data_IF_014320630966
#
_entry.id   IF_014320630966
#
_cell.length_a   1.000
_cell.length_b   1.000
_cell.length_c   1.000
_cell.angle_alpha   90.00
_cell.angle_beta   90.00
_cell.angle_gamma   90.00
#
_symmetry.space_group_name_H-M   'P 1'
#
loop_
_entity.id
_entity.type
_entity.pdbx_description
1 polymer ?
#
# COMPACT_ATOMS: atom_id res chain seq x y z
N UNK A 1 3.26 20.87 10.98
CA UNK A 1 3.01 19.78 10.65
C UNK A 1 1.72 18.65 11.76
N UNK A 2 0.91 18.38 11.57
CA UNK A 2 -0.81 17.99 12.01
C UNK A 2 -0.19 16.76 13.20
N UNK A 3 0.31 17.00 14.24
CA UNK A 3 0.51 15.51 15.20
C UNK A 3 -0.57 14.68 15.05
N UNK A 4 -0.80 13.89 14.37
CA UNK A 4 -1.25 12.16 14.16
C UNK A 4 -1.09 11.41 15.79
N UNK A 5 -1.48 11.65 17.01
CA UNK A 5 -1.43 11.42 17.83
C UNK A 5 -1.73 9.95 18.15
N UNK A 6 -3.40 9.69 17.26
CA UNK A 6 -4.07 8.54 17.39
C UNK A 6 -3.26 7.54 16.43
N UNK A 7 -2.52 7.62 15.54
CA UNK A 7 -1.85 6.79 14.54
C UNK A 7 -0.49 6.23 15.49
N UNK A 8 0.05 6.89 16.18
CA UNK A 8 1.14 5.80 16.68
C UNK A 8 0.64 4.79 17.97
N UNK A 9 -1.10 4.51 18.24
CA UNK A 9 -1.41 2.90 18.80
C UNK A 9 -1.72 2.46 18.01
N UNK A 10 -1.76 2.77 16.47
CA UNK A 10 -3.01 1.93 15.59
C UNK A 10 -0.87 1.31 14.90
N UNK A 11 0.30 1.44 15.64
CA UNK A 11 1.36 0.98 15.11
C UNK A 11 1.92 2.34 13.90
N UNK A 12 1.63 3.13 13.46
CA UNK A 12 1.76 3.58 12.34
C UNK A 12 3.33 5.04 12.69
N UNK A 13 4.00 5.09 11.70
CA UNK A 13 5.06 5.35 12.08
C UNK A 13 5.26 6.71 10.71
N UNK A 14 5.84 8.29 11.06
CA UNK A 14 5.97 9.26 10.11
C UNK A 14 7.35 8.90 8.97
N UNK A 15 7.34 9.01 8.16
CA UNK A 15 8.88 8.75 7.22
C UNK A 15 8.78 10.67 7.15
N UNK A 16 9.94 10.76 7.31
CA UNK A 16 9.99 12.39 7.06
C UNK A 16 11.51 12.06 5.87
N UNK A 17 10.87 13.29 4.52
CA UNK A 17 11.30 12.44 3.71
C UNK A 17 12.34 13.89 3.36
N UNK A 18 12.28 15.24 3.66
CA UNK A 18 12.98 16.38 3.28
C UNK A 18 14.50 16.02 3.99
N UNK A 19 14.70 15.21 4.75
CA UNK A 19 16.13 14.69 5.92
C UNK A 19 16.10 12.78 5.01
N UNK A 20 17.19 12.78 4.34
CA UNK A 20 17.64 11.21 3.90
C UNK A 20 18.05 10.48 4.76
N UNK A 21 18.52 11.27 6.09
CA UNK A 21 19.10 10.17 7.54
C UNK A 21 17.96 9.87 8.07
N UNK A 22 16.27 10.62 8.28
CA UNK A 22 15.36 10.21 8.79
C UNK A 22 14.98 9.40 7.81
N UNK A 23 14.64 9.49 6.57
CA UNK A 23 13.90 8.40 5.58
C UNK A 23 14.98 7.13 6.04
N UNK A 24 16.38 6.80 5.92
CA UNK A 24 16.54 5.36 6.30
C UNK A 24 16.51 5.25 7.51
N UNK A 25 16.54 5.75 8.55
CA UNK A 25 16.23 5.57 9.64
C UNK A 25 14.69 5.15 9.91
N UNK A 26 13.52 5.36 8.87
CA UNK A 26 12.20 5.10 9.19
C UNK A 26 12.29 3.84 7.82
N UNK A 27 12.90 3.89 7.00
CA UNK A 27 12.99 2.07 6.57
C UNK A 27 13.43 1.22 7.37
N UNK A 28 14.98 1.47 8.06
CA UNK A 28 15.25 0.62 8.75
C UNK A 28 14.33 0.09 9.82
N UNK A 29 13.48 1.46 10.77
CA UNK A 29 12.70 0.50 11.64
C UNK A 29 11.64 -0.26 11.16
N UNK A 30 11.16 0.19 9.99
CA UNK A 30 10.18 -0.85 9.37
C UNK A 30 10.31 -2.20 8.79
N UNK A 31 11.80 -2.27 8.34
CA UNK A 31 12.44 -3.91 8.11
C UNK A 31 12.65 -4.84 9.26
N UNK A 32 12.85 -4.31 10.40
CA UNK A 32 13.56 -4.25 11.56
C UNK A 32 12.02 -4.83 12.49
N UNK A 33 10.76 -3.84 12.45
CA UNK A 33 9.40 -4.31 12.79
C UNK A 33 8.93 -6.08 11.80
N UNK A 34 9.19 -5.95 10.76
CA UNK A 34 8.75 -7.08 9.98
C UNK A 34 9.49 -8.26 10.13
N UNK A 35 10.71 -8.19 11.05
CA UNK A 35 11.50 -9.28 10.98
C UNK A 35 11.58 -9.84 12.59
N UNK A 36 10.80 -8.90 13.68
CA UNK A 36 11.24 -9.25 14.83
C UNK A 36 10.03 -10.48 14.98
N UNK A 37 9.10 -10.55 14.44
CA UNK A 37 7.85 -11.66 14.64
C UNK A 37 7.24 -12.16 13.43
N UNK A 38 7.13 -13.64 12.91
CA UNK A 38 6.14 -13.83 12.31
C UNK A 38 5.10 -13.42 11.70
N UNK A 39 4.62 -13.44 10.73
CA UNK A 39 2.80 -12.98 10.51
C UNK A 39 2.90 -11.24 10.72
N UNK A 40 3.71 -10.45 11.18
CA UNK A 40 3.67 -9.00 11.06
C UNK A 40 3.63 -8.38 9.46
N UNK A 41 2.79 -7.46 9.69
CA UNK A 41 2.03 -6.62 8.43
C UNK A 41 2.58 -5.12 8.57
N UNK A 42 3.12 -4.57 7.41
CA UNK A 42 2.79 -3.18 7.84
C UNK A 42 2.48 -2.41 6.12
N UNK A 43 1.34 -1.56 6.19
CA UNK A 43 0.65 -0.95 5.39
C UNK A 43 1.77 0.04 4.93
N UNK A 44 1.69 0.64 3.56
CA UNK A 44 2.43 1.12 3.13
C UNK A 44 1.70 2.01 2.26
N UNK A 45 1.80 3.40 1.99
CA UNK A 45 1.08 4.06 0.72
C UNK A 45 2.46 4.74 0.08
N UNK A 46 3.17 3.68 -1.20
CA UNK A 46 4.03 4.06 -1.47
C UNK A 46 4.37 5.09 -2.35
N UNK A 47 3.27 5.64 -2.71
CA UNK A 47 3.82 7.53 -3.35
C UNK A 47 3.87 8.39 -2.32
N UNK A 48 3.67 8.03 -0.60
CA UNK A 48 3.77 8.78 0.42
C UNK A 48 3.10 9.96 0.66
N UNK A 49 1.92 10.21 -0.37
CA UNK A 49 0.82 11.06 -0.06
C UNK A 49 -0.52 10.69 -0.48
N UNK A 50 -1.94 11.26 0.29
CA UNK A 50 -3.13 10.38 -0.23
C UNK A 50 -3.58 11.53 -0.75
N UNK A 51 -3.48 10.79 -2.46
CA UNK A 51 -4.45 10.98 -3.49
C UNK A 51 -5.43 10.46 -4.26
N UNK A 52 -6.10 11.63 -4.39
CA UNK A 52 -7.23 10.35 -4.73
C UNK A 52 -7.55 9.55 -5.97
N UNK A 53 -8.41 8.69 -5.60
CA UNK A 53 -7.94 7.19 -6.16
C UNK A 53 -7.95 7.07 -7.44
N UNK A 54 -8.23 8.10 -8.52
CA UNK A 54 -8.11 8.04 -9.95
C UNK A 54 -6.91 9.19 -10.34
N UNK A 55 -6.11 9.63 -9.26
CA UNK A 55 -4.88 10.21 -9.58
C UNK A 55 -4.42 9.21 -10.66
N UNK A 56 -3.88 9.82 -11.68
CA UNK A 56 -2.75 9.22 -12.65
C UNK A 56 -1.24 10.17 -13.27
N UNK A 57 -0.35 10.00 -13.48
CA UNK A 57 0.29 8.82 -13.28
C UNK A 57 0.59 8.25 -11.60
N UNK A 58 0.28 7.32 -10.99
CA UNK A 58 0.70 6.80 -9.96
C UNK A 58 2.59 7.46 -9.86
N UNK A 59 2.96 7.75 -9.19
CA UNK A 59 4.42 7.65 -8.30
C UNK A 59 4.65 7.37 -7.45
N UNK A 60 5.45 5.98 -7.58
CA UNK A 60 5.84 5.61 -5.94
C UNK A 60 7.53 5.82 -5.89
N UNK A 61 7.62 6.04 -4.38
CA UNK A 61 9.18 5.76 -4.15
C UNK A 61 9.54 4.58 -3.66
N UNK A 62 11.23 4.56 -3.98
CA UNK A 62 11.77 3.11 -3.78
C UNK A 62 11.69 2.57 -2.73
N UNK A 63 10.95 2.92 -1.37
CA UNK A 63 11.32 3.05 0.11
C UNK A 63 10.61 1.39 0.20
N UNK A 64 9.44 0.67 -0.62
CA UNK A 64 8.92 -0.23 -0.91
C UNK A 64 9.93 -1.56 -1.37
N UNK A 65 10.65 -0.82 -2.40
CA UNK A 65 11.34 -2.15 -3.03
C UNK A 65 12.75 -2.48 -1.76
N UNK A 66 13.14 -1.53 -1.29
CA UNK A 66 13.93 -1.62 -0.47
C UNK A 66 13.85 -2.19 0.60
N UNK A 67 12.51 -2.10 1.31
CA UNK A 67 12.31 -2.88 2.83
C UNK A 67 11.98 -3.95 2.05
N UNK A 68 11.51 -4.95 1.31
CA UNK A 68 11.53 -6.03 0.52
C UNK A 68 12.71 -6.70 0.58
N UNK A 69 13.67 -6.23 0.14
CA UNK A 69 14.90 -6.52 -0.53
C UNK A 69 15.82 -6.79 1.11
N UNK A 70 15.12 -5.94 1.85
CA UNK A 70 15.95 -6.03 3.10
C UNK A 70 15.47 -6.97 4.30
N UNK A 71 14.15 -7.34 4.48
CA UNK A 71 13.16 -7.99 4.36
C UNK A 71 13.85 -9.90 4.05
N UNK A 72 13.78 -9.95 2.88
CA UNK A 72 14.14 -10.96 2.27
C UNK A 72 13.18 -11.80 2.19
N UNK A 73 12.11 -12.46 2.84
CA UNK A 73 11.54 -13.49 3.06
C UNK A 73 10.04 -12.82 3.40
N UNK A 74 9.00 -12.01 2.00
CA UNK A 74 8.02 -11.53 2.29
C UNK A 74 6.75 -11.51 1.06
N UNK A 75 5.56 -11.49 1.53
CA UNK A 75 4.24 -11.55 0.70
C UNK A 75 3.62 -9.81 0.88
N UNK A 76 3.90 -9.65 -0.47
CA UNK A 76 3.46 -8.15 -0.68
C UNK A 76 2.17 -8.08 -1.32
N UNK A 77 1.08 -7.69 -1.21
CA UNK A 77 -0.35 -7.43 -1.39
C UNK A 77 -0.80 -6.18 -2.35
N UNK A 78 -1.09 -5.98 -3.11
CA UNK A 78 -1.37 -4.63 -3.42
C UNK A 78 -3.34 -4.33 -3.09
N UNK A 79 -3.26 -3.54 -2.22
CA UNK A 79 -4.60 -3.20 -1.73
C UNK A 79 -5.24 -1.89 -2.32
N UNK A 80 -6.62 -1.92 -3.00
CA UNK A 80 -7.08 -0.65 -3.31
C UNK A 80 -8.77 -0.61 -2.53
N UNK A 81 -8.81 0.72 -1.95
CA UNK A 81 -9.96 1.00 -1.62
C UNK A 81 -10.56 2.27 -1.73
N UNK A 82 -11.85 2.28 -1.80
CA UNK A 82 -12.88 3.22 -3.08
C UNK A 82 -14.12 3.34 -1.81
N UNK A 83 -14.61 4.55 -1.51
CA UNK A 83 -15.65 4.61 -1.07
C UNK A 83 -16.58 5.58 -1.52
N UNK A 84 -17.63 5.18 -1.92
CA UNK A 84 -18.80 5.52 -2.90
C UNK A 84 -20.08 5.59 -1.98
N UNK A 85 -20.78 6.67 -2.21
CA UNK A 85 -21.97 6.65 -1.64
C UNK A 85 -23.13 6.03 -2.82
N UNK A 86 -23.04 5.60 -3.96
CA UNK A 86 -23.88 4.93 -4.69
C UNK A 86 -25.47 5.16 -4.63
N UNK A 87 -26.36 6.35 -4.33
CA UNK A 87 -27.05 6.95 -4.00
C UNK A 87 -27.97 7.30 -2.99
N UNK A 88 -27.10 6.52 -1.32
CA UNK A 88 -26.92 6.41 -0.22
C UNK A 88 -26.50 7.29 0.29
N UNK A 89 -27.07 7.65 2.14
CA UNK A 89 -26.46 8.62 2.11
C UNK A 89 -25.26 8.36 3.35
N UNK A 90 -25.22 7.12 3.75
CA UNK A 90 -24.25 6.43 4.19
C UNK A 90 -22.99 6.24 2.59
N UNK A 91 -21.90 6.54 2.62
CA UNK A 91 -20.88 5.54 1.88
C UNK A 91 -20.24 4.16 2.20
N UNK A 92 -20.82 3.48 0.97
CA UNK A 92 -20.03 1.83 0.81
C UNK A 92 -18.37 1.83 0.96
N UNK A 93 -18.40 0.99 1.05
CA UNK A 93 -15.96 0.82 1.30
C UNK A 93 -15.75 -0.15 0.11
N UNK A 94 -15.65 -0.11 -0.79
CA UNK A 94 -15.45 -1.33 -1.30
C UNK A 94 -13.48 -1.03 -1.56
N UNK A 95 -13.24 -2.69 -1.19
CA UNK A 95 -11.81 -3.44 -0.87
C UNK A 95 -11.61 -4.13 -2.04
N UNK A 96 -10.72 -4.03 -2.78
CA UNK A 96 -10.18 -4.62 -3.88
C UNK A 96 -8.94 -5.23 -3.55
N UNK A 97 -8.85 -7.00 -3.53
CA UNK A 97 -7.19 -7.29 -3.06
C UNK A 97 -6.51 -7.85 -4.05
N UNK A 98 -5.55 -7.08 -4.60
CA UNK A 98 -4.95 -7.97 -5.90
C UNK A 98 -3.86 -8.81 -6.01
N UNK A 99 -3.78 -9.61 -6.78
CA UNK A 99 -2.94 -10.54 -6.67
C UNK A 99 -1.76 -10.21 -5.90
N UNK A 100 -1.35 -11.32 -5.08
CA UNK A 100 -0.19 -11.35 -3.80
C UNK A 100 0.94 -11.46 -4.64
N UNK A 101 2.49 -10.97 -3.98
CA UNK A 101 3.63 -11.76 -4.85
C UNK A 101 4.55 -12.36 -3.72
N UNK A 102 5.05 -13.39 -3.58
CA UNK A 102 6.10 -14.10 -2.71
C UNK A 102 7.46 -13.52 -3.03
N UNK A 103 8.31 -12.80 -2.27
CA UNK A 103 9.85 -12.43 -2.29
C UNK A 103 10.23 -13.48 -1.32
N UNK A 104 11.34 -14.34 -2.44
CA UNK A 104 12.11 -15.45 -1.71
C UNK A 104 13.62 -15.28 -2.00
N UNK A 105 14.71 -13.94 -1.40
CA UNK A 105 16.05 -13.61 -1.77
C UNK A 105 16.32 -13.67 -3.01
N UNK A 106 15.38 -13.13 -3.77
CA UNK A 106 16.21 -12.76 -5.12
C UNK A 106 16.80 -11.78 -5.58
N UNK A 107 17.44 -11.56 -6.51
CA UNK A 107 18.42 -10.68 -7.69
C UNK A 107 17.76 -9.13 -7.40
N UNK A 108 18.15 -8.02 -7.10
CA UNK A 108 17.31 -6.88 -6.71
C UNK A 108 17.36 -5.96 -7.40
N UNK A 109 16.93 -5.78 -8.84
CA UNK A 109 16.78 -4.29 -9.09
C UNK A 109 15.38 -3.17 -8.53
N UNK A 110 15.72 -2.78 -7.86
CA UNK A 110 14.77 -1.96 -7.09
C UNK A 110 13.94 -1.21 -7.67
N UNK A 111 14.66 -0.16 -9.10
CA UNK A 111 13.81 0.59 -10.12
C UNK A 111 12.42 -0.52 -10.82
N UNK A 112 12.81 -1.57 -10.76
CA UNK A 112 12.15 -2.47 -11.95
C UNK A 112 10.54 -2.94 -10.91
N UNK A 113 11.14 -3.39 -9.48
CA UNK A 113 9.82 -3.33 -8.60
C UNK A 113 9.30 -2.72 -8.48
N UNK A 114 9.71 -1.18 -8.25
CA UNK A 114 8.88 0.18 -7.43
C UNK A 114 8.04 0.34 -9.19
N UNK A 115 8.37 -0.17 -10.42
CA UNK A 115 7.24 0.16 -11.60
C UNK A 115 6.03 -1.08 -11.52
N UNK A 116 6.84 -2.07 -10.99
CA UNK A 116 5.68 -3.47 -11.03
C UNK A 116 4.79 -3.35 -10.23
N UNK A 117 5.21 -2.42 -8.65
CA UNK A 117 4.47 -2.04 -7.85
C UNK A 117 3.25 -1.15 -8.31
N UNK A 118 3.80 -0.41 -9.10
CA UNK A 118 2.69 0.91 -9.30
C UNK A 118 1.91 0.38 -10.60
N UNK A 119 2.12 -0.36 -11.58
CA UNK A 119 1.77 -0.97 -12.83
C UNK A 119 0.26 -2.05 -11.95
N UNK A 120 1.03 -2.55 -10.88
CA UNK A 120 -0.27 -3.97 -10.07
C UNK A 120 -1.43 -3.12 -9.32
N UNK A 121 -0.88 -1.82 -8.56
CA UNK A 121 -1.62 -1.38 -7.88
C UNK A 121 -2.49 -0.12 -9.05
N UNK A 122 -1.99 0.29 -9.48
CA UNK A 122 -2.74 1.04 -11.09
C UNK A 122 -4.13 -0.30 -11.19
N UNK A 123 -2.93 -1.23 -11.84
CA UNK A 123 -4.70 -2.46 -12.42
C UNK A 123 -5.73 -2.53 -11.34
N UNK A 124 -5.22 -2.84 -10.00
CA UNK A 124 -6.48 -2.90 -9.16
C UNK A 124 -7.00 -1.77 -8.85
N UNK A 125 -6.59 -0.70 -9.12
CA UNK A 125 -7.75 0.55 -8.50
C UNK A 125 -8.78 0.42 -9.95
N UNK A 126 -7.63 0.48 -10.67
CA UNK A 126 -8.66 0.66 -11.93
C UNK A 126 -9.97 -0.99 -12.17
N UNK A 127 -9.69 -2.17 -12.18
CA UNK A 127 -10.50 -3.19 -11.52
C UNK A 127 -11.35 -2.31 -10.52
N UNK A 128 -11.18 -1.93 -9.63
CA UNK A 128 -11.89 -1.98 -8.60
C UNK A 128 -13.05 -0.71 -9.30
N UNK A 129 -12.37 0.27 -9.91
CA UNK A 129 -13.07 1.56 -10.03
C UNK A 129 -14.20 1.16 -11.29
N UNK A 130 -13.57 -0.31 -12.29
CA UNK A 130 -14.34 -0.63 -13.36
C UNK A 130 -15.89 -1.66 -12.28
N UNK A 131 -15.78 -2.24 -11.43
CA UNK A 131 -16.69 -3.44 -10.64
C UNK A 131 -17.58 -1.67 -10.51
N UNK A 132 -16.92 -0.96 -9.88
CA UNK A 132 -18.26 0.19 -8.90
C UNK A 132 -18.29 1.14 -10.08
N UNK A 133 -18.34 1.54 -10.82
CA UNK A 133 -18.56 2.13 -12.23
C UNK A 133 -19.88 1.36 -13.14
N UNK A 134 -19.82 -0.05 -13.30
CA UNK A 134 -20.05 -1.12 -13.73
C UNK A 134 -21.27 -1.82 -12.88
N UNK A 135 -21.33 -1.31 -11.19
CA UNK A 135 -22.02 -1.85 -10.36
C UNK A 135 -22.02 -3.31 -10.18
N UNK A 136 -20.93 -4.14 -10.94
CA UNK A 136 -20.19 -5.61 -10.55
C UNK A 136 -20.08 -6.19 -9.28
N UNK A 137 -20.98 -6.36 -8.13
CA UNK A 137 -20.12 -6.49 -6.95
C UNK A 137 -20.51 -8.29 -7.11
N UNK A 138 -21.05 -9.47 -8.02
CA UNK A 138 -21.12 -10.34 -7.87
C UNK A 138 -19.84 -11.22 -6.83
N UNK A 139 -18.95 -10.62 -6.90
CA UNK A 139 -17.48 -11.21 -6.58
C UNK A 139 -16.84 -10.32 -5.41
N UNK A 140 -18.14 -9.57 -4.92
CA UNK A 140 -17.47 -9.20 -3.31
C UNK A 140 -18.16 -9.61 -2.37
N UNK A 141 -17.89 -9.57 -1.06
CA UNK A 141 -18.37 -10.40 -0.11
C UNK A 141 -18.62 -9.51 1.50
N UNK A 142 -19.67 -9.24 1.18
CA UNK A 142 -20.26 -7.83 2.99
C UNK A 142 -19.88 -8.55 3.88
N UNK A 143 -18.86 -7.19 4.77
CA UNK A 143 -18.51 -7.80 5.84
C UNK A 143 -19.26 -7.47 7.15
N UNK A 144 -19.95 -6.71 6.76
CA UNK A 144 -20.87 -6.07 7.84
C UNK A 144 -22.22 -5.65 7.70
#
# INVERSE_FOLDING_TARGET
MRNLFLFRKLGAFSVVRENSRQAVKSLNYAVNLLKEKPFRTLWIFPQGEILPNDSRPLHFYNGLARIIQRVGDCVAVPLAIRYEFLNEYKPEIFVKIGKSENFNNIDFNSKRLTKNFESRISKTLDELKNDVVSRNFANYKKIF
#
